data_IF_946093684597
#
_entry.id   IF_946093684597
#
_cell.length_a   1.000
_cell.length_b   1.000
_cell.length_c   1.000
_cell.angle_alpha   90.00
_cell.angle_beta   90.00
_cell.angle_gamma   90.00
#
_symmetry.space_group_name_H-M   'P 1'
#
loop_
_entity.id
_entity.type
_entity.pdbx_description
1 polymer ?
#
# COMPACT_ATOMS: atom_id res chain seq x y z
N UNK A 1 24.49 -26.52 37.26
CA UNK A 1 24.40 -26.81 35.88
C UNK A 1 23.72 -25.38 35.36
N UNK A 2 23.80 -24.62 34.53
CA UNK A 2 23.15 -23.57 33.97
C UNK A 2 22.52 -23.95 32.80
N UNK A 3 21.24 -24.11 32.76
CA UNK A 3 20.50 -24.22 31.06
C UNK A 3 20.47 -22.78 30.85
N UNK A 4 21.66 -22.50 30.07
CA UNK A 4 20.80 -21.62 28.91
C UNK A 4 20.27 -21.64 28.16
N UNK A 5 18.91 -21.69 28.58
CA UNK A 5 17.64 -21.09 27.08
C UNK A 5 18.12 -20.17 26.52
N UNK A 6 18.40 -20.41 25.17
CA UNK A 6 18.39 -20.06 23.91
C UNK A 6 17.15 -18.91 23.81
N UNK A 7 17.21 -17.84 22.99
CA UNK A 7 15.96 -17.17 23.03
C UNK A 7 15.37 -17.85 21.81
N UNK A 8 14.09 -18.09 21.83
CA UNK A 8 13.06 -18.70 20.32
C UNK A 8 13.45 -17.13 19.87
N UNK A 9 13.69 -16.92 18.71
CA UNK A 9 13.91 -16.35 18.30
C UNK A 9 12.88 -16.20 17.39
N UNK A 10 11.84 -15.38 16.97
CA UNK A 10 11.05 -14.86 16.04
C UNK A 10 10.53 -15.45 14.86
N UNK A 11 11.59 -15.95 14.23
CA UNK A 11 12.04 -15.66 12.57
C UNK A 11 10.63 -16.32 11.75
N UNK A 12 9.55 -16.55 11.99
CA UNK A 12 8.64 -17.23 11.04
C UNK A 12 7.82 -15.79 11.18
N UNK A 13 7.89 -14.75 12.13
CA UNK A 13 7.06 -13.38 12.30
C UNK A 13 7.21 -12.55 11.55
N UNK A 14 8.66 -12.36 11.50
CA UNK A 14 9.77 -11.26 10.87
C UNK A 14 9.80 -11.45 9.46
N UNK A 15 9.62 -13.15 8.81
CA UNK A 15 10.02 -13.61 7.76
C UNK A 15 8.45 -13.40 6.76
N UNK A 16 7.54 -13.60 7.78
CA UNK A 16 6.07 -13.26 7.26
C UNK A 16 5.89 -11.64 6.60
N UNK A 17 6.53 -11.06 7.91
CA UNK A 17 6.39 -9.86 7.48
C UNK A 17 7.19 -9.12 6.40
N UNK A 18 8.41 -9.37 6.30
CA UNK A 18 9.02 -9.31 5.00
C UNK A 18 8.38 -9.78 3.87
N UNK A 19 7.85 -10.97 3.27
CA UNK A 19 7.60 -11.47 2.32
C UNK A 19 6.27 -10.50 2.17
N UNK A 20 5.38 -9.67 3.10
CA UNK A 20 4.40 -9.00 2.69
C UNK A 20 4.90 -7.63 2.37
N UNK A 21 6.14 -7.17 2.49
CA UNK A 21 6.15 -6.07 1.99
C UNK A 21 7.32 -6.09 0.90
N UNK A 22 7.25 -7.36 0.38
CA UNK A 22 8.15 -7.65 -0.89
C UNK A 22 6.61 -7.58 -2.27
N UNK A 23 5.65 -8.31 -1.22
CA UNK A 23 4.14 -8.28 -2.03
C UNK A 23 3.33 -7.04 -2.27
N UNK A 24 3.89 -5.95 -1.33
CA UNK A 24 3.48 -4.75 -1.49
C UNK A 24 4.37 -3.94 -2.56
N UNK A 25 5.85 -4.39 -2.57
CA UNK A 25 6.39 -3.62 -3.55
C UNK A 25 6.05 -4.20 -4.95
N UNK A 26 6.51 -5.56 -5.19
CA UNK A 26 5.77 -6.12 -6.30
C UNK A 26 4.29 -5.80 -6.81
N UNK A 27 3.44 -5.31 -6.05
CA UNK A 27 1.95 -4.92 -6.63
C UNK A 27 2.46 -3.58 -6.65
N UNK A 28 3.53 -2.51 -6.15
CA UNK A 28 3.64 -1.31 -6.90
C UNK A 28 4.36 -1.38 -8.24
N UNK A 29 5.31 -2.22 -8.45
CA UNK A 29 6.08 -2.55 -9.59
C UNK A 29 5.23 -2.69 -10.60
N UNK A 30 3.79 -3.49 -10.51
CA UNK A 30 3.17 -4.16 -11.68
C UNK A 30 2.33 -2.53 -11.68
N UNK A 31 1.53 -2.22 -10.86
CA UNK A 31 0.28 -1.27 -10.83
C UNK A 31 0.50 -0.07 -10.48
N UNK A 32 1.72 0.69 -9.98
CA UNK A 32 2.06 1.77 -9.40
C UNK A 32 1.73 2.76 -10.58
N UNK A 33 1.93 3.07 -11.36
CA UNK A 33 1.41 3.60 -12.35
C UNK A 33 0.33 4.53 -12.51
N UNK A 34 -0.46 3.22 -12.61
CA UNK A 34 -2.29 3.68 -12.49
C UNK A 34 -2.86 4.00 -11.33
N UNK A 35 -1.87 3.48 -10.22
CA UNK A 35 -2.24 4.15 -8.78
C UNK A 35 -1.79 5.45 -8.73
N UNK A 36 -0.50 5.81 -9.61
CA UNK A 36 -0.13 7.53 -9.26
C UNK A 36 -1.68 8.05 -10.36
N UNK A 37 -1.73 7.87 -11.34
CA UNK A 37 -2.05 8.71 -11.92
C UNK A 37 -3.51 8.89 -12.07
N UNK A 38 -4.24 7.76 -10.82
CA UNK A 38 -5.47 7.32 -10.05
C UNK A 38 -5.30 8.96 -9.02
N UNK A 39 -4.41 9.01 -7.98
CA UNK A 39 -3.92 9.98 -7.30
C UNK A 39 -4.05 11.15 -7.63
N UNK A 40 -3.04 11.28 -8.47
CA UNK A 40 -2.72 12.60 -9.22
C UNK A 40 -4.25 13.11 -9.54
N UNK A 41 -5.26 12.41 -10.46
CA UNK A 41 -6.41 12.78 -11.02
C UNK A 41 -7.19 13.32 -9.82
N UNK A 42 -6.78 12.52 -8.15
CA UNK A 42 -8.24 12.72 -6.95
C UNK A 42 -7.72 13.74 -6.30
N UNK A 43 -6.64 14.33 -6.29
CA UNK A 43 -5.76 15.62 -6.03
C UNK A 43 -5.16 15.44 -4.18
N UNK A 44 -5.12 13.94 -4.66
CA UNK A 44 -4.98 13.34 -3.29
C UNK A 44 -3.05 13.42 -2.65
N UNK A 45 -2.56 14.85 -2.26
CA UNK A 45 -0.98 15.50 -1.92
C UNK A 45 -0.73 13.62 -1.01
N UNK A 46 -1.08 13.80 0.21
CA UNK A 46 -0.87 13.05 1.18
C UNK A 46 -0.84 11.22 0.59
N UNK A 47 -1.96 11.39 -0.12
CA UNK A 47 -1.77 9.38 -0.60
C UNK A 47 -0.63 9.40 -1.92
N UNK A 48 0.04 10.45 -2.23
CA UNK A 48 0.89 10.71 -3.81
C UNK A 48 2.19 10.50 -2.62
N UNK A 49 2.27 11.41 -1.68
CA UNK A 49 4.02 11.47 -0.83
C UNK A 49 4.04 9.82 -0.02
N UNK A 50 3.21 9.03 0.36
CA UNK A 50 2.92 7.45 0.65
C UNK A 50 3.41 6.79 -0.65
N UNK A 51 2.69 7.14 -1.71
CA UNK A 51 3.27 6.29 -2.78
C UNK A 51 4.87 6.70 -3.57
N UNK A 52 4.86 7.86 -3.19
CA UNK A 52 6.37 8.28 -2.95
C UNK A 52 7.72 7.61 -2.49
N UNK A 53 7.34 7.32 -1.50
CA UNK A 53 7.51 6.67 -0.09
C UNK A 53 7.53 5.23 -0.49
N UNK A 54 6.38 4.76 -1.15
CA UNK A 54 6.95 3.05 -1.24
C UNK A 54 7.53 2.95 -2.59
N UNK A 55 8.01 3.85 -3.05
CA UNK A 55 8.36 3.76 -4.26
C UNK A 55 9.69 3.85 -4.08
N UNK A 56 9.92 4.69 -3.24
CA UNK A 56 11.27 4.97 -2.94
C UNK A 56 11.84 3.60 -1.91
N UNK A 57 11.22 2.29 -1.27
CA UNK A 57 11.38 1.57 -0.98
C UNK A 57 11.83 -0.04 -2.01
N UNK A 58 11.49 0.21 -3.15
CA UNK A 58 11.46 -0.87 -4.43
C UNK A 58 12.69 -0.62 -4.84
N UNK A 59 13.95 -0.27 -4.47
CA UNK A 59 15.12 -0.33 -4.73
C UNK A 59 16.20 -0.20 -3.42
N UNK A 60 15.55 -0.90 -2.44
CA UNK A 60 16.66 -0.97 -1.06
C UNK A 60 17.02 -2.60 -1.46
N UNK A 61 18.02 -2.31 -0.75
CA UNK A 61 18.35 -3.78 -0.42
C UNK A 61 17.61 -4.71 0.82
N UNK A 62 17.40 -3.89 1.50
CA UNK A 62 16.47 -3.90 2.81
C UNK A 62 15.48 -3.35 3.41
N UNK A 63 14.03 -3.11 2.54
CA UNK A 63 12.90 -2.55 2.57
C UNK A 63 12.86 -2.34 4.23
N UNK A 64 11.98 -0.70 4.74
CA UNK A 64 11.71 -0.96 5.35
C UNK A 64 10.12 -0.83 5.72
N UNK A 65 9.99 -2.13 6.38
CA UNK A 65 8.78 -3.16 6.44
C UNK A 65 7.67 -1.83 6.99
N UNK A 66 8.26 -1.10 8.23
CA UNK A 66 7.06 0.26 8.94
C UNK A 66 6.85 0.86 8.37
N UNK A 67 7.91 1.46 7.21
CA UNK A 67 7.67 2.47 5.89
C UNK A 67 6.46 1.97 5.15
N UNK A 68 6.34 0.69 4.52
CA UNK A 68 5.83 0.16 3.25
C UNK A 68 4.48 0.04 4.41
N UNK A 69 4.32 -0.43 5.26
CA UNK A 69 2.86 -0.70 6.08
C UNK A 69 1.89 0.77 6.19
N UNK A 70 2.84 1.61 6.51
CA UNK A 70 2.58 3.03 7.18
C UNK A 70 2.02 3.91 5.76
N UNK A 71 2.93 3.70 4.50
CA UNK A 71 2.23 4.13 3.58
C UNK A 71 1.16 3.46 2.41
N UNK A 72 0.96 2.26 2.90
CA UNK A 72 -0.09 1.84 2.37
C UNK A 72 -1.58 1.55 3.55
N UNK A 73 -1.66 2.01 4.47
CA UNK A 73 -2.41 3.01 5.23
C UNK A 73 -2.92 4.00 5.00
N UNK A 74 -2.04 4.69 4.83
CA UNK A 74 -2.09 6.36 4.16
C UNK A 74 -2.71 6.00 2.77
N UNK A 75 -2.50 5.55 2.15
CA UNK A 75 -3.09 5.25 0.60
C UNK A 75 -4.75 4.91 0.77
N UNK A 76 -5.07 3.87 1.11
CA UNK A 76 -6.39 3.34 2.14
C UNK A 76 -6.96 3.96 2.69
N UNK A 77 -6.23 5.32 3.19
CA UNK A 77 -7.12 6.14 4.35
C UNK A 77 -7.61 7.04 3.32
N UNK A 78 -6.73 7.78 2.42
CA UNK A 78 -7.35 8.73 1.48
C UNK A 78 -8.29 8.07 0.29
N UNK A 79 -8.03 6.86 -0.03
CA UNK A 79 -9.12 6.59 -0.89
C UNK A 79 -10.63 5.83 -0.32
N UNK A 80 -10.96 5.63 1.11
CA UNK A 80 -11.57 5.29 1.62
C UNK A 80 -12.41 6.64 2.45
N UNK A 81 -11.88 7.71 2.07
CA UNK A 81 -12.21 8.85 2.31
C UNK A 81 -13.16 9.49 1.54
N UNK A 82 -12.91 9.32 0.21
CA UNK A 82 -13.71 9.50 -1.21
C UNK A 82 -15.13 9.10 -1.51
N UNK A 83 -15.92 10.08 -1.22
CA UNK A 83 -17.65 10.01 -1.64
C UNK A 83 -17.35 9.55 -2.96
N UNK A 84 -18.57 8.64 -2.81
CA UNK A 84 -18.89 7.97 -4.54
C UNK A 84 -19.68 8.87 -5.64
N UNK A 85 -20.37 9.81 -4.70
CA UNK A 85 -20.46 10.98 -5.76
C UNK A 85 -19.68 12.16 -6.30
N UNK A 86 -18.46 12.67 -5.69
CA UNK A 86 -17.28 12.77 -6.12
C UNK A 86 -16.47 12.18 -7.29
N UNK A 87 -16.63 10.84 -7.13
CA UNK A 87 -15.85 10.15 -7.90
C UNK A 87 -16.64 9.74 -9.63
N UNK A 88 -18.05 9.88 -9.05
CA UNK A 88 -19.04 9.98 -10.40
C UNK A 88 -18.82 11.30 -11.13
N UNK A 89 -18.89 12.43 -10.44
CA UNK A 89 -19.03 13.57 -11.43
C UNK A 89 -17.43 13.50 -12.12
N UNK A 90 -16.10 12.88 -11.28
CA UNK A 90 -14.93 12.79 -11.90
C UNK A 90 -15.14 11.88 -13.14
N UNK A 91 -16.09 10.68 -12.93
CA UNK A 91 -16.00 9.72 -14.06
C UNK A 91 -16.83 10.56 -15.40
N UNK A 92 -17.70 11.01 -15.26
CA UNK A 92 -18.41 11.52 -16.23
C UNK A 92 -17.60 12.69 -16.64
N UNK A 93 -16.30 13.38 -16.36
CA UNK A 93 -15.79 14.15 -16.98
C UNK A 93 -14.32 13.49 -17.32
N UNK A 94 -14.06 12.58 -17.14
CA UNK A 94 -12.45 11.68 -17.44
C UNK A 94 -13.23 10.78 -19.09
N UNK A 95 -14.74 10.58 -18.88
CA UNK A 95 -15.11 9.02 -19.87
C UNK A 95 -14.42 7.87 -19.69
N UNK A 96 -14.26 7.43 -18.08
CA UNK A 96 -14.10 6.23 -17.72
C UNK A 96 -14.24 6.03 -16.20
N UNK A 97 -15.28 4.74 -15.63
CA UNK A 97 -15.15 4.43 -14.15
C UNK A 97 -14.22 5.09 -12.98
N UNK A 98 -14.08 6.00 -12.58
CA UNK A 98 -12.83 6.26 -11.68
C UNK A 98 -13.57 5.52 -9.89
N UNK A 99 -14.80 5.88 -9.97
CA UNK A 99 -15.34 4.74 -8.94
C UNK A 99 -14.63 3.43 -8.70
N UNK A 100 -15.07 2.16 -10.10
CA UNK A 100 -14.51 1.34 -10.09
C UNK A 100 -12.79 1.16 -9.99
N UNK A 101 -11.96 2.24 -10.01
CA UNK A 101 -10.44 1.99 -9.63
C UNK A 101 -10.31 2.22 -8.14
N UNK A 102 -11.29 3.34 -7.85
CA UNK A 102 -10.51 3.99 -6.49
C UNK A 102 -10.98 2.24 -5.94
N UNK A 103 -12.05 2.18 -5.88
CA UNK A 103 -12.85 0.39 -5.01
C UNK A 103 -11.38 -0.48 -5.47
N UNK A 104 -11.43 -0.61 -6.85
CA UNK A 104 -10.26 -1.84 -7.03
C UNK A 104 -8.70 -1.60 -6.04
N UNK A 105 -8.56 -0.19 -6.48
CA UNK A 105 -7.01 0.12 -5.39
C UNK A 105 -7.46 -0.44 -4.17
N UNK A 106 -8.10 0.35 -3.42
CA UNK A 106 -8.67 0.20 -2.01
C UNK A 106 -8.96 -1.37 -1.35
N UNK A 107 -9.29 -2.03 -2.57
CA UNK A 107 -9.70 -3.60 -1.77
C UNK A 107 -8.20 -4.49 -2.22
N UNK A 108 -7.52 -3.82 -2.91
CA UNK A 108 -5.77 -4.71 -3.72
C UNK A 108 -5.26 -4.26 -2.14
N UNK A 109 -4.92 -2.77 -1.83
CA UNK A 109 -4.18 -2.53 -0.56
C UNK A 109 -4.85 -3.23 0.88
N UNK A 110 -5.90 -3.37 1.06
CA UNK A 110 -6.47 -3.76 2.06
C UNK A 110 -6.07 -5.07 2.44
N UNK A 111 -6.28 -6.18 0.87
CA UNK A 111 -5.67 -7.05 1.24
C UNK A 111 -3.79 -7.67 1.46
N UNK A 112 -3.11 -6.32 1.13
CA UNK A 112 -1.96 -6.22 1.40
C UNK A 112 -1.57 -5.92 3.13
N UNK A 113 -2.52 -5.28 3.21
CA UNK A 113 -2.66 -4.80 4.86
C UNK A 113 -2.86 -5.97 5.80
N UNK A 114 -3.60 -7.18 5.14
CA UNK A 114 -3.93 -7.69 5.81
C UNK A 114 -2.31 -9.04 6.67
N UNK A 115 -1.93 -9.07 5.05
CA UNK A 115 -0.55 -10.43 5.14
C UNK A 115 0.36 -9.20 6.25
N UNK A 116 0.38 -8.06 6.71
CA UNK A 116 1.23 -7.69 7.41
C UNK A 116 0.87 -8.15 9.26
N UNK A 117 -0.17 -9.01 9.74
CA UNK A 117 -1.07 -8.98 10.59
C UNK A 117 -0.57 -10.78 11.16
#
# INVERSE_FOLDING_TARGET
MLTTSAPVTDNDGTTKTIEAALDALDFLRRHGAGLCDLLGLLAEETAFDALCDLHGQSGSDLPDVRRIRRSLRSIRAALAARSTHANDALSVRKGYCVDTSVRWYGARISDLLVAFR
#
